data_IF_388713986807
#
_entry.id   IF_388713986807
#
_cell.length_a   1.000
_cell.length_b   1.000
_cell.length_c   1.000
_cell.angle_alpha   90.00
_cell.angle_beta   90.00
_cell.angle_gamma   90.00
#
_symmetry.space_group_name_H-M   'P 1'
#
loop_
_entity.id
_entity.type
_entity.pdbx_description
1 polymer ?
#
# COMPACT_ATOMS: atom_id res chain seq x y z
N UNK A 1 2.70 -9.42 8.33
CA UNK A 1 1.50 -8.55 9.35
C UNK A 1 0.18 -8.48 7.96
N UNK A 2 0.35 -7.82 6.81
CA UNK A 2 -1.13 -7.84 5.93
C UNK A 2 -1.47 -8.77 5.39
N UNK A 3 -0.90 -10.28 5.23
CA UNK A 3 -1.43 -11.29 4.60
C UNK A 3 -2.89 -11.28 4.25
N UNK A 4 -3.68 -10.75 4.90
CA UNK A 4 -5.18 -10.95 4.32
C UNK A 4 -5.33 -10.13 3.00
N UNK A 5 -4.92 -9.32 3.40
CA UNK A 5 -4.97 -7.84 1.99
C UNK A 5 -5.22 -8.02 0.79
N UNK A 6 -4.57 -8.81 0.29
CA UNK A 6 -4.61 -9.46 -1.17
C UNK A 6 -6.29 -10.32 -1.88
N UNK A 7 -6.43 -11.28 -0.51
CA UNK A 7 -7.65 -11.88 -1.07
C UNK A 7 -8.90 -10.84 -0.60
N UNK A 8 -8.88 -10.23 0.68
CA UNK A 8 -9.90 -9.06 0.85
C UNK A 8 -10.44 -8.15 -0.41
N UNK A 9 -8.79 -7.66 -0.54
CA UNK A 9 -9.26 -6.68 -2.20
C UNK A 9 -9.87 -7.52 -3.35
N UNK A 10 -9.17 -8.77 -3.38
CA UNK A 10 -9.17 -9.51 -4.87
C UNK A 10 -10.85 -9.79 -5.12
N UNK A 11 -11.98 -10.48 -3.30
CA UNK A 11 -13.02 -10.77 -3.48
C UNK A 11 -14.21 -9.57 -3.17
N UNK A 12 -13.36 -8.15 -2.62
CA UNK A 12 -14.53 -6.96 -2.58
C UNK A 12 -15.09 -6.69 -3.59
N UNK A 13 -16.02 -5.48 -3.47
CA UNK A 13 -16.75 -4.96 -4.46
C UNK A 13 -15.96 -3.54 -4.58
N UNK A 14 -15.81 -3.55 -5.87
CA UNK A 14 -14.85 -2.36 -6.73
C UNK A 14 -14.68 -0.99 -5.32
N UNK A 15 -15.93 -0.30 -4.66
CA UNK A 15 -16.04 0.57 -3.93
C UNK A 15 -15.49 0.33 -2.72
N UNK A 16 -16.08 -1.08 -2.05
CA UNK A 16 -15.48 -1.29 -0.86
C UNK A 16 -13.51 -1.21 -1.15
N UNK A 17 -13.11 -2.18 -2.10
CA UNK A 17 -11.75 -2.03 -2.22
C UNK A 17 -11.03 -0.95 -2.29
N UNK A 18 -11.85 0.32 -3.07
CA UNK A 18 -11.23 1.27 -3.13
C UNK A 18 -10.82 2.32 -1.82
N UNK A 19 -12.04 1.81 -0.83
CA UNK A 19 -12.30 2.25 0.69
C UNK A 19 -11.23 2.10 1.35
N UNK A 20 -11.24 0.37 1.28
CA UNK A 20 -9.96 -0.13 2.32
C UNK A 20 -8.74 0.15 2.12
N UNK A 21 -8.43 0.29 0.81
CA UNK A 21 -7.07 0.38 -0.14
C UNK A 21 -6.30 2.02 0.25
N UNK A 22 -7.54 3.18 0.22
CA UNK A 22 -7.19 4.45 0.68
C UNK A 22 -6.88 4.48 2.40
N UNK A 23 -8.36 3.70 2.92
CA UNK A 23 -8.21 4.06 4.72
C UNK A 23 -7.40 3.39 5.60
N UNK A 24 -7.82 2.18 5.28
CA UNK A 24 -7.94 0.54 6.43
C UNK A 24 -6.56 0.41 6.61
N UNK A 25 -5.34 0.50 6.12
CA UNK A 25 -4.18 0.03 5.94
C UNK A 25 -3.63 1.38 6.72
N UNK A 26 -4.14 2.84 6.52
CA UNK A 26 -2.88 3.66 6.98
C UNK A 26 -3.72 4.04 8.31
N UNK A 27 -4.90 3.45 8.22
CA UNK A 27 -5.11 4.18 10.36
C UNK A 27 -4.54 2.71 10.92
N UNK A 28 -4.23 1.99 10.57
CA UNK A 28 -3.41 1.12 11.57
C UNK A 28 -2.21 1.46 11.65
N UNK A 29 -1.19 1.81 10.45
CA UNK A 29 -0.15 2.58 10.70
C UNK A 29 0.19 3.46 11.65
N UNK A 30 -0.86 4.62 11.30
CA UNK A 30 -1.63 5.88 12.60
C UNK A 30 -1.79 5.57 13.95
N UNK A 31 -3.26 4.77 13.96
CA UNK A 31 -2.95 3.76 15.22
C UNK A 31 -1.93 3.13 16.35
N UNK A 32 -0.86 2.94 15.30
CA UNK A 32 0.24 2.07 15.55
C UNK A 32 1.55 3.13 15.84
N UNK A 33 1.80 4.26 15.50
CA UNK A 33 2.14 5.71 16.14
C UNK A 33 1.77 6.12 17.21
N UNK A 34 0.65 6.43 17.29
CA UNK A 34 0.04 6.72 18.54
C UNK A 34 -0.03 5.88 19.53
N UNK A 35 0.18 4.73 19.51
CA UNK A 35 0.25 4.19 20.43
C UNK A 35 1.94 4.25 20.88
N UNK A 36 2.99 4.45 20.15
CA UNK A 36 4.15 4.30 20.45
C UNK A 36 4.40 5.54 21.29
N UNK A 37 4.39 6.86 20.38
CA UNK A 37 4.30 8.01 20.57
C UNK A 37 3.82 8.87 21.66
N UNK A 38 2.36 8.61 22.29
CA UNK A 38 1.49 8.51 22.30
C UNK A 38 2.04 7.75 24.33
N UNK A 39 1.52 6.19 24.25
CA UNK A 39 1.51 5.61 25.39
C UNK A 39 2.54 5.39 25.63
N UNK A 40 3.62 5.10 25.04
CA UNK A 40 4.79 4.64 25.52
C UNK A 40 5.91 5.70 25.57
N UNK A 41 5.33 6.61 24.98
CA UNK A 41 6.32 7.87 25.01
C UNK A 41 7.71 7.63 24.20
N UNK A 42 8.41 9.12 24.11
CA UNK A 42 9.63 9.41 23.45
C UNK A 42 10.50 8.45 23.71
N UNK A 43 10.51 8.47 25.38
CA UNK A 43 11.74 8.06 26.17
C UNK A 43 11.81 6.57 26.38
N UNK A 44 11.21 6.10 26.15
CA UNK A 44 11.42 4.48 26.28
C UNK A 44 12.61 3.91 25.72
N UNK A 45 13.50 3.32 26.33
CA UNK A 45 14.58 2.70 25.47
C UNK A 45 14.01 1.50 25.35
N UNK A 46 13.37 0.73 25.20
CA UNK A 46 13.21 -0.81 25.16
C UNK A 46 12.21 -0.58 23.79
N UNK A 47 11.75 0.82 23.21
CA UNK A 47 10.92 1.60 21.95
C UNK A 47 12.14 1.21 20.91
N UNK A 48 13.48 2.14 21.18
CA UNK A 48 14.62 3.01 20.38
C UNK A 48 15.00 1.20 20.36
N UNK A 49 15.43 0.25 21.95
CA UNK A 49 16.62 -1.13 20.85
C UNK A 49 15.62 -1.73 20.11
N UNK A 50 14.14 -2.35 20.38
CA UNK A 50 13.33 -3.27 20.01
C UNK A 50 12.97 -3.16 18.12
N UNK A 51 12.67 -1.36 18.43
CA UNK A 51 12.52 -0.95 16.83
C UNK A 51 13.27 -1.16 15.96
N UNK A 52 14.81 -0.53 15.87
CA UNK A 52 15.65 -0.76 15.67
C UNK A 52 16.64 -2.30 14.89
N UNK A 53 16.30 -3.14 16.03
CA UNK A 53 16.43 -4.56 15.78
C UNK A 53 15.72 -5.59 15.33
N UNK A 54 13.80 -5.05 15.64
CA UNK A 54 13.01 -6.34 15.15
C UNK A 54 12.49 -5.55 14.22
N UNK A 55 11.53 -4.35 14.33
CA UNK A 55 11.03 -3.70 12.93
C UNK A 55 11.58 -3.51 11.63
N UNK A 56 12.85 -3.11 11.95
CA UNK A 56 13.68 -3.10 10.64
C UNK A 56 14.08 -3.95 9.58
N UNK A 57 14.07 -5.09 10.37
CA UNK A 57 14.90 -6.48 9.22
C UNK A 57 13.06 -6.83 8.65
N UNK A 58 11.94 -6.66 9.56
CA UNK A 58 10.98 -7.17 9.36
C UNK A 58 10.02 -6.03 8.27
N UNK A 59 10.33 -4.83 8.04
CA UNK A 59 10.03 -3.92 7.32
C UNK A 59 10.91 -4.53 5.81
N UNK A 60 12.23 -4.61 5.69
CA UNK A 60 13.06 -4.79 4.76
C UNK A 60 12.48 -6.01 4.01
N UNK A 61 12.25 -7.16 4.71
CA UNK A 61 11.80 -8.41 4.10
C UNK A 61 10.33 -7.83 4.10
N UNK A 62 9.02 -7.22 4.36
CA UNK A 62 7.96 -6.66 4.03
C UNK A 62 8.32 -6.14 2.26
N UNK A 63 8.99 -5.20 1.97
CA UNK A 63 9.41 -4.36 1.04
C UNK A 63 9.87 -5.42 0.16
N UNK A 64 10.47 -6.35 -0.20
CA UNK A 64 11.15 -7.34 -0.79
C UNK A 64 10.02 -8.32 -0.99
N UNK A 65 9.58 -9.06 -0.03
CA UNK A 65 8.51 -10.31 -0.36
C UNK A 65 7.19 -9.62 -0.84
N UNK A 66 6.79 -7.96 -0.47
CA UNK A 66 5.87 -7.56 -0.97
C UNK A 66 5.76 -7.46 -2.46
N UNK A 67 6.92 -6.71 -2.80
CA UNK A 67 7.57 -6.53 -4.26
C UNK A 67 7.77 -7.35 -5.12
N UNK A 68 7.98 -8.89 -5.00
CA UNK A 68 8.59 -9.88 -5.65
C UNK A 68 7.16 -10.70 -5.92
N UNK A 69 6.55 -10.84 -4.87
CA UNK A 69 5.23 -11.93 -4.96
C UNK A 69 4.20 -10.59 -5.87
N UNK A 70 4.02 -9.31 -5.89
CA UNK A 70 3.49 -8.08 -6.86
C UNK A 70 3.58 -8.38 -8.46
N UNK A 71 4.95 -8.63 -8.96
CA UNK A 71 5.18 -8.73 -10.34
C UNK A 71 5.02 -10.35 -10.84
N UNK A 72 4.94 -11.13 -10.20
CA UNK A 72 4.15 -12.62 -10.52
C UNK A 72 2.67 -12.47 -10.60
N UNK A 73 1.74 -11.84 -9.96
CA UNK A 73 0.34 -11.34 -9.96
C UNK A 73 0.18 -11.31 -11.36
N UNK A 74 -0.85 -12.06 -12.35
CA UNK A 74 -1.52 -11.94 -13.02
C UNK A 74 -2.81 -11.25 -13.02
N UNK A 75 -3.75 -10.69 -12.12
CA UNK A 75 -4.48 -10.09 -11.58
C UNK A 75 -4.27 -8.89 -10.50
N UNK A 76 -4.96 -8.07 -11.35
CA UNK A 76 -3.86 -6.41 -11.41
C UNK A 76 -4.93 -6.27 -9.65
N UNK A 77 -5.73 -6.45 -8.99
CA UNK A 77 -6.44 -6.28 -8.01
C UNK A 77 -5.36 -6.79 -6.91
N UNK A 78 -5.15 -7.91 -7.01
CA UNK A 78 -3.67 -9.19 -6.53
C UNK A 78 -2.82 -8.41 -6.21
N UNK A 79 -2.76 -7.65 -7.60
CA UNK A 79 -0.83 -7.19 -7.95
C UNK A 79 -0.57 -6.05 -7.72
N UNK A 80 -1.81 -4.95 -7.25
CA UNK A 80 -1.96 -3.64 -6.39
C UNK A 80 -2.16 -3.79 -4.61
N UNK A 81 -2.69 -5.05 -3.88
CA UNK A 81 -2.77 -5.59 -2.68
C UNK A 81 -1.11 -5.53 -2.44
N UNK A 82 -0.27 -6.62 -2.89
CA UNK A 82 1.06 -6.78 -2.71
C UNK A 82 1.83 -5.43 -2.54
N UNK A 83 1.29 -4.58 -3.69
CA UNK A 83 2.26 -3.27 -3.50
C UNK A 83 1.91 -2.50 -2.74
N UNK A 84 0.77 -2.46 -2.27
CA UNK A 84 0.26 -1.95 -0.53
C UNK A 84 1.28 -2.44 0.32
N UNK A 85 1.40 -3.80 0.26
CA UNK A 85 2.18 -4.53 1.40
C UNK A 85 3.39 -3.78 1.35
N UNK A 86 4.49 -4.00 0.20
CA UNK A 86 5.77 -3.57 0.19
C UNK A 86 5.30 -1.58 0.72
N UNK A 87 4.35 -0.99 0.58
CA UNK A 87 4.50 0.25 0.68
C UNK A 87 4.02 0.34 2.23
N UNK A 88 3.17 -0.51 2.78
CA UNK A 88 3.51 -0.57 4.34
C UNK A 88 5.15 -1.08 4.99
N UNK A 89 5.95 -1.95 4.22
CA UNK A 89 7.38 -1.79 4.62
C UNK A 89 7.97 -0.88 4.70
N UNK A 90 8.08 0.45 3.79
CA UNK A 90 8.49 1.94 3.42
C UNK A 90 8.06 2.68 4.52
N UNK A 91 7.30 2.54 5.05
CA UNK A 91 6.73 2.97 6.41
C UNK A 91 7.07 2.51 7.49
N UNK A 92 6.87 1.46 7.44
CA UNK A 92 7.37 0.71 8.68
C UNK A 92 9.25 1.11 9.22
N UNK A 93 9.96 0.91 7.86
CA UNK A 93 11.10 1.19 7.93
C UNK A 93 11.76 2.48 8.26
N UNK A 94 10.56 3.65 7.91
CA UNK A 94 10.73 4.88 8.49
C UNK A 94 10.64 5.13 9.92
N UNK A 95 9.52 4.45 10.38
CA UNK A 95 9.66 4.46 12.03
C UNK A 95 11.01 3.66 12.50
N UNK A 96 11.05 2.47 11.51
CA UNK A 96 12.16 1.61 12.68
C UNK A 96 13.59 2.39 12.75
N UNK A 97 13.85 3.72 11.89
CA UNK A 97 15.13 4.19 12.04
C UNK A 97 14.89 5.14 13.00
N UNK A 98 14.20 5.44 13.52
CA UNK A 98 13.48 6.32 15.37
C UNK A 98 14.62 7.30 15.15
N UNK A 99 14.44 8.53 13.85
CA UNK A 99 14.69 9.91 13.61
C UNK A 99 13.99 10.40 13.31
N UNK A 100 13.86 11.54 13.27
CA UNK A 100 12.96 13.00 12.69
C UNK A 100 12.67 12.67 11.46
N UNK A 101 13.78 12.63 10.67
CA UNK A 101 13.76 12.39 8.83
C UNK A 101 12.55 11.01 8.41
N UNK A 102 12.86 10.26 9.27
CA UNK A 102 12.05 9.14 9.03
C UNK A 102 10.80 8.87 9.61
N UNK A 103 10.61 9.72 10.48
CA UNK A 103 9.15 10.16 11.08
C UNK A 103 8.40 11.28 10.22
N UNK A 104 8.96 11.77 9.44
CA UNK A 104 8.39 12.53 8.66
C UNK A 104 8.05 12.45 6.91
N UNK A 105 9.00 11.58 6.94
CA UNK A 105 8.85 10.62 5.59
C UNK A 105 7.78 9.53 5.92
N UNK A 106 7.84 8.87 7.20
CA UNK A 106 6.50 8.11 7.08
C UNK A 106 5.19 9.06 7.07
N UNK A 107 4.71 10.01 7.60
CA UNK A 107 3.72 10.87 7.60
C UNK A 107 3.45 11.34 6.22
N UNK A 108 4.44 11.51 5.45
CA UNK A 108 4.26 12.19 4.05
C UNK A 108 3.90 10.80 3.21
N UNK A 109 4.38 10.00 3.11
CA UNK A 109 3.96 8.70 2.45
C UNK A 109 2.67 8.40 2.72
N UNK A 110 2.14 8.42 4.30
CA UNK A 110 0.79 7.40 4.31
C UNK A 110 -0.24 8.58 3.47
N UNK A 111 -0.06 9.79 3.81
CA UNK A 111 -0.57 10.38 3.21
C UNK A 111 -0.92 10.27 1.37
N UNK A 112 0.76 10.22 1.24
CA UNK A 112 0.72 10.33 -0.27
C UNK A 112 -0.06 9.18 -1.20
N UNK A 113 0.29 7.61 -0.23
CA UNK A 113 -0.14 6.56 -0.79
C UNK A 113 -1.65 6.28 -0.62
N UNK A 114 -2.54 7.03 0.31
CA UNK A 114 -3.50 6.93 0.38
C UNK A 114 -4.39 7.08 -0.95
N UNK A 115 -4.06 8.96 -1.03
CA UNK A 115 -4.38 9.52 -2.45
C UNK A 115 -3.88 8.32 -3.74
N UNK A 116 -2.67 7.99 -4.07
CA UNK A 116 -2.18 7.25 -5.16
C UNK A 116 -3.03 6.21 -5.29
N UNK A 117 -3.13 5.00 -3.77
CA UNK A 117 -3.94 3.95 -4.37
C UNK A 117 -5.47 4.21 -4.50
N UNK A 118 -5.74 4.88 -3.70
CA UNK A 118 -7.48 5.78 -4.13
C UNK A 118 -7.66 5.72 -5.60
N UNK A 119 -6.73 6.76 -6.10
CA UNK A 119 -6.72 6.68 -7.46
C UNK A 119 -6.95 5.57 -8.37
N UNK A 120 -5.81 4.96 -7.99
CA UNK A 120 -5.70 3.31 -8.76
C UNK A 120 -7.13 2.80 -8.96
N UNK A 121 -7.06 2.39 -7.50
CA UNK A 121 -8.38 1.57 -7.40
C UNK A 121 -9.53 1.83 -7.67
N UNK A 122 -10.18 3.10 -8.25
CA UNK A 122 -11.39 3.85 -8.78
C UNK A 122 -11.18 4.15 -9.87
N UNK A 123 -9.76 3.65 -10.59
CA UNK A 123 -9.44 4.04 -12.14
C UNK A 123 -9.88 2.33 -12.70
N UNK A 124 -9.00 1.17 -11.64
CA UNK A 124 -9.56 -0.05 -11.71
C UNK A 124 -10.73 -0.83 -11.49
N UNK A 125 -11.44 0.48 -11.20
CA UNK A 125 -13.12 0.59 -10.74
C UNK A 125 -13.67 0.30 -11.81
N UNK A 126 -13.51 1.66 -12.84
CA UNK A 126 -13.75 1.94 -14.28
C UNK A 126 -13.43 0.50 -15.18
N UNK A 127 -12.50 0.12 -15.24
CA UNK A 127 -11.85 -0.89 -16.23
C UNK A 127 -13.15 -2.39 -16.14
N UNK A 128 -13.12 -2.49 -14.64
CA UNK A 128 -13.95 -3.52 -14.25
C UNK A 128 -15.32 -3.74 -14.79
N UNK A 129 -15.98 -2.29 -14.20
CA UNK A 129 -17.11 -1.73 -15.03
C UNK A 129 -17.59 -2.25 -16.55
N UNK A 130 -16.52 -1.84 -17.13
CA UNK A 130 -16.37 -2.05 -18.63
C UNK A 130 -16.14 -3.57 -18.83
N UNK A 131 -14.74 -4.31 -18.46
CA UNK A 131 -14.67 -5.42 -19.09
C UNK A 131 -15.39 -6.63 -18.45
N UNK A 132 -15.78 -6.04 -16.87
CA UNK A 132 -16.08 -7.46 -16.35
C UNK A 132 -15.06 -8.22 -15.81
N UNK A 133 -13.80 -8.16 -16.05
CA UNK A 133 -12.39 -8.73 -15.60
C UNK A 133 -11.41 -7.76 -15.43
N UNK A 134 -10.02 -8.65 -14.31
CA UNK A 134 -9.52 -7.69 -14.01
C UNK A 134 -7.83 -8.65 -13.98
N UNK A 135 -7.75 -9.33 -15.24
CA UNK A 135 -6.37 -9.62 -15.79
C UNK A 135 -5.71 -8.82 -16.16
N UNK A 136 -4.18 -9.18 -16.51
CA UNK A 136 -3.67 -7.93 -17.22
C UNK A 136 -3.68 -8.38 -18.32
N UNK A 137 -4.31 -9.60 -18.51
CA UNK A 137 -4.44 -9.97 -20.53
C UNK A 137 -5.51 -9.66 -20.97
N UNK A 138 -6.50 -9.13 -20.06
CA UNK A 138 -7.83 -8.23 -20.95
C UNK A 138 -7.47 -6.75 -21.32
N UNK A 139 -6.43 -6.66 -20.50
CA UNK A 139 -6.06 -4.94 -20.38
C UNK A 139 -5.59 -4.47 -21.87
N UNK A 140 -5.25 -5.71 -22.68
CA UNK A 140 -4.39 -5.12 -23.83
C UNK A 140 -5.52 -4.54 -24.37
N UNK A 141 -4.84 -3.19 -25.26
CA UNK A 141 -5.35 -2.48 -26.17
C UNK A 141 -6.29 -1.62 -24.99
N UNK A 142 -6.53 -1.74 -24.21
CA UNK A 142 -7.71 -0.84 -23.42
C UNK A 142 -7.37 0.52 -23.26
N UNK A 143 -6.19 1.32 -23.87
CA UNK A 143 -5.81 2.60 -24.04
C UNK A 143 -6.28 3.41 -25.16
N UNK A 144 -6.74 2.93 -25.93
CA UNK A 144 -7.76 3.09 -27.26
C UNK A 144 -8.82 3.63 -26.88
N UNK A 145 -9.70 2.54 -26.41
CA UNK A 145 -11.38 2.73 -25.90
C UNK A 145 -11.37 3.38 -24.38
N UNK A 146 -10.11 3.75 -23.49
CA UNK A 146 -10.32 4.40 -22.35
C UNK A 146 -9.26 4.87 -21.89
N UNK A 147 -8.75 6.09 -22.70
CA UNK A 147 -7.28 6.63 -22.21
C UNK A 147 -7.10 7.67 -21.28
N UNK A 148 -8.28 8.23 -20.83
CA UNK A 148 -8.25 8.62 -19.54
C UNK A 148 -8.13 8.06 -18.35
N UNK A 149 -8.89 7.00 -18.29
CA UNK A 149 -8.58 5.73 -17.23
C UNK A 149 -6.90 5.36 -17.34
N UNK A 150 -6.89 4.78 -18.37
CA UNK A 150 -5.40 4.13 -18.47
C UNK A 150 -3.82 5.17 -18.41
N UNK A 151 -4.38 6.34 -18.69
CA UNK A 151 -3.46 7.68 -18.56
C UNK A 151 -3.36 7.58 -17.01
N UNK A 152 -4.35 7.54 -15.64
CA UNK A 152 -4.53 7.61 -14.53
C UNK A 152 -3.77 6.24 -14.00
N UNK A 153 -4.27 4.96 -14.45
CA UNK A 153 -3.32 3.94 -13.80
C UNK A 153 -1.96 4.10 -14.01
N UNK A 154 -2.07 4.18 -15.21
CA UNK A 154 -0.15 4.75 -15.48
C UNK A 154 0.77 5.82 -14.63
N UNK A 155 0.22 6.40 -14.30
CA UNK A 155 0.21 7.91 -13.40
C UNK A 155 0.30 7.80 -12.12
N UNK A 156 -0.53 6.96 -11.90
CA UNK A 156 -0.55 6.15 -9.99
C UNK A 156 0.15 5.22 -10.08
N UNK A 157 0.76 4.15 -11.04
CA UNK A 157 1.54 3.28 -10.96
C UNK A 157 2.96 3.74 -11.12
N UNK A 158 3.05 5.02 -11.79
CA UNK A 158 4.74 5.48 -11.48
C UNK A 158 4.80 6.07 -10.39
N UNK A 159 3.57 6.30 -9.62
CA UNK A 159 4.16 7.15 -8.37
C UNK A 159 4.21 6.18 -7.40
N UNK A 160 4.17 4.84 -7.46
CA UNK A 160 4.37 3.76 -6.20
C UNK A 160 6.09 3.41 -5.96
#
# INVERSE_FOLDING_TARGET
MHVWLPNAYTYAPSLVTVFLAATSTKVSVYVLLRFLFTVFGPSYDFVNLTFEFVLLPLAIVAMFAGSITAIFQTNVKRLFAYSSVAQLGYMMLGVALSNIPGLMATILHIFNHALMKGALFMALGCVIYRLGNVSLASMKGLSRSMPWTMGALILGGLSL
#
